data_IF_429982596194
#
_entry.id   IF_429982596194
#
_cell.length_a   1.000
_cell.length_b   1.000
_cell.length_c   1.000
_cell.angle_alpha   90.00
_cell.angle_beta   90.00
_cell.angle_gamma   90.00
#
_symmetry.space_group_name_H-M   'P 1'
#
loop_
_entity.id
_entity.type
_entity.pdbx_description
1 polymer ?
#
# COMPACT_ATOMS: atom_id res chain seq x y z
N UNK A 1 -3.88 -10.58 10.67
CA UNK A 1 -3.11 -10.38 9.69
C UNK A 1 -1.76 -9.94 9.92
N UNK A 2 -1.10 -8.61 10.24
CA UNK A 2 0.32 -8.78 11.15
C UNK A 2 1.00 -9.35 11.33
N UNK A 3 0.40 -9.90 12.94
CA UNK A 3 0.87 -10.95 13.37
C UNK A 3 1.34 -12.38 13.02
N UNK A 4 0.79 -12.66 11.46
CA UNK A 4 1.12 -14.06 10.69
C UNK A 4 2.17 -13.30 10.10
N UNK A 5 3.29 -12.62 10.02
CA UNK A 5 4.09 -11.79 9.28
C UNK A 5 5.38 -12.20 10.27
N UNK A 6 5.54 -12.42 11.16
CA UNK A 6 6.58 -12.81 12.32
C UNK A 6 7.40 -13.40 12.45
N UNK A 7 7.16 -15.03 11.53
CA UNK A 7 8.23 -15.78 11.79
C UNK A 7 8.69 -15.94 11.00
N UNK A 8 10.24 -15.97 11.03
CA UNK A 8 11.25 -16.04 10.50
C UNK A 8 12.02 -14.68 10.12
N UNK A 9 11.46 -13.67 10.19
CA UNK A 9 11.57 -12.38 9.60
C UNK A 9 13.28 -11.58 10.27
N UNK A 10 14.19 -10.84 10.05
CA UNK A 10 15.04 -10.80 9.85
C UNK A 10 14.40 -9.37 11.52
N UNK A 11 15.14 -9.08 12.29
CA UNK A 11 14.74 -8.03 13.52
C UNK A 11 14.26 -7.39 13.58
N UNK A 12 15.15 -6.31 12.03
CA UNK A 12 14.28 -5.36 11.75
C UNK A 12 13.18 -4.94 11.37
N UNK A 13 12.73 -6.08 10.83
CA UNK A 13 11.48 -6.44 9.74
C UNK A 13 10.72 -6.48 10.82
N UNK A 14 10.81 -7.63 11.56
CA UNK A 14 10.21 -7.87 13.29
C UNK A 14 9.76 -6.52 13.80
N UNK A 15 10.82 -5.84 13.97
CA UNK A 15 10.35 -4.59 14.86
C UNK A 15 9.51 -3.38 13.97
N UNK A 16 9.71 -3.54 13.17
CA UNK A 16 8.66 -2.58 12.11
C UNK A 16 7.45 -2.91 12.27
N UNK A 17 6.80 -4.51 11.93
CA UNK A 17 5.84 -5.13 12.09
C UNK A 17 4.91 -4.92 13.61
N UNK A 18 5.76 -5.18 14.65
CA UNK A 18 5.78 -5.04 16.32
C UNK A 18 5.11 -3.78 16.34
N UNK A 19 5.85 -2.64 16.05
CA UNK A 19 5.31 -1.10 16.12
C UNK A 19 3.96 -0.73 15.28
N UNK A 20 3.83 -1.51 14.06
CA UNK A 20 2.67 -1.28 13.06
C UNK A 20 1.47 -1.79 14.35
N UNK A 21 1.72 -3.04 14.64
CA UNK A 21 0.90 -4.16 15.85
C UNK A 21 -0.08 -2.94 16.40
N UNK A 22 1.58 -2.53 17.21
CA UNK A 22 0.89 -1.86 18.93
C UNK A 22 -0.02 -0.12 18.60
N UNK A 23 0.38 0.17 17.43
CA UNK A 23 -0.18 1.31 17.00
C UNK A 23 -1.38 1.10 16.40
N UNK A 24 -1.89 0.07 16.00
CA UNK A 24 -3.19 -0.45 15.42
C UNK A 24 -4.09 -1.54 16.71
N UNK A 25 -3.24 -1.75 17.90
CA UNK A 25 -3.95 -2.51 18.88
C UNK A 25 -4.17 -1.26 19.53
N UNK A 26 -3.37 -0.33 19.74
CA UNK A 26 -3.75 1.00 20.14
C UNK A 26 -5.07 2.09 19.99
N UNK A 27 -5.11 2.26 18.54
CA UNK A 27 -6.45 2.98 17.70
C UNK A 27 -7.43 2.12 17.98
N UNK A 28 -7.21 0.92 18.03
CA UNK A 28 -8.57 -0.36 17.79
C UNK A 28 -8.50 -0.51 16.14
N UNK A 29 -8.68 -1.60 15.97
CA UNK A 29 -8.61 -2.54 14.37
C UNK A 29 -10.14 -1.94 13.76
N UNK A 30 -10.95 -1.44 14.50
CA UNK A 30 -12.16 -1.29 13.78
C UNK A 30 -11.68 0.16 13.04
N UNK A 31 -11.12 0.83 14.00
CA UNK A 31 -11.04 2.57 13.60
C UNK A 31 -9.77 2.42 12.07
N UNK A 32 -8.77 1.69 12.20
CA UNK A 32 -7.76 1.80 11.37
C UNK A 32 -8.32 0.90 10.11
N UNK A 33 -9.31 -0.01 10.34
CA UNK A 33 -10.62 -0.15 8.94
C UNK A 33 -11.04 0.31 8.16
N UNK A 34 -12.03 1.58 9.00
CA UNK A 34 -12.65 2.62 8.59
C UNK A 34 -11.46 3.69 8.12
N UNK A 35 -10.30 4.20 8.76
CA UNK A 35 -9.85 4.78 8.10
C UNK A 35 -8.84 4.71 6.84
N UNK A 36 -9.27 3.31 7.05
CA UNK A 36 -8.12 2.57 5.40
C UNK A 36 -9.28 2.44 4.34
N UNK A 37 -10.46 2.93 4.64
CA UNK A 37 -12.02 2.18 3.94
C UNK A 37 -11.92 3.51 3.12
N UNK A 38 -12.16 4.74 3.96
CA UNK A 38 -11.88 6.44 3.51
C UNK A 38 -10.85 6.69 2.48
N UNK A 39 -9.68 6.31 3.03
CA UNK A 39 -8.86 7.24 2.04
C UNK A 39 -8.64 6.02 0.51
N UNK A 40 -8.73 4.40 0.72
CA UNK A 40 -9.06 3.84 -0.50
C UNK A 40 -10.53 4.94 -1.44
N UNK A 41 -11.60 4.79 -0.74
CA UNK A 41 -12.28 5.72 -1.37
C UNK A 41 -12.66 6.99 -1.71
N UNK A 42 -11.47 7.90 -1.59
CA UNK A 42 -10.88 8.96 -2.11
C UNK A 42 -10.21 8.83 -3.02
N UNK A 43 -9.06 8.03 -2.63
CA UNK A 43 -8.38 7.89 -3.55
C UNK A 43 -9.26 7.32 -5.33
N UNK A 44 -9.91 6.25 -4.98
CA UNK A 44 -10.45 5.57 -6.24
C UNK A 44 -11.59 6.78 -6.48
N UNK A 45 -12.53 7.66 -6.05
CA UNK A 45 -12.92 8.45 -6.46
C UNK A 45 -12.27 9.76 -6.73
N UNK A 46 -11.21 9.76 -7.11
CA UNK A 46 -10.37 11.08 -8.48
C UNK A 46 -10.04 10.12 -9.03
N UNK A 47 -9.72 9.36 -8.66
CA UNK A 47 -9.01 7.97 -10.27
C UNK A 47 -10.41 8.26 -11.14
N UNK A 48 -11.71 7.89 -10.72
CA UNK A 48 -12.43 7.73 -11.86
C UNK A 48 -12.75 9.22 -12.21
N UNK A 49 -12.69 10.35 -11.69
CA UNK A 49 -13.11 11.33 -11.93
C UNK A 49 -11.80 12.14 -13.11
N UNK A 50 -10.43 11.44 -12.81
CA UNK A 50 -9.88 11.56 -13.47
C UNK A 50 -9.16 13.45 -13.28
N UNK A 51 -10.08 13.97 -12.24
CA UNK A 51 -9.25 15.27 -11.75
C UNK A 51 -8.32 14.88 -10.72
N UNK A 52 -7.50 16.16 -10.39
CA UNK A 52 -6.16 16.16 -8.96
C UNK A 52 -5.51 15.05 -9.18
N UNK A 53 -5.68 14.37 -10.28
CA UNK A 53 -4.69 12.98 -10.29
C UNK A 53 -3.15 13.32 -10.09
N UNK A 54 -2.86 14.82 -10.16
CA UNK A 54 -1.25 14.76 -9.40
C UNK A 54 -0.95 15.20 -8.19
N UNK A 55 -2.53 14.85 -7.26
CA UNK A 55 -2.51 14.90 -5.61
C UNK A 55 -2.82 13.95 -5.39
N UNK A 56 -3.30 12.96 -5.91
CA UNK A 56 -3.85 11.70 -5.60
C UNK A 56 -2.68 10.33 -6.32
N UNK A 57 -2.19 10.43 -7.50
CA UNK A 57 -0.82 9.75 -7.41
C UNK A 57 -0.14 9.64 -6.05
N UNK A 58 0.55 10.49 -6.02
CA UNK A 58 1.92 10.58 -4.66
C UNK A 58 1.10 9.97 -3.41
N UNK A 59 -0.05 9.88 -3.15
CA UNK A 59 -1.04 9.61 -2.05
C UNK A 59 -1.19 8.26 -2.41
N UNK A 60 -1.49 7.68 -3.77
CA UNK A 60 -1.81 6.52 -4.02
C UNK A 60 -0.55 5.49 -3.77
N UNK A 61 0.41 6.07 -4.01
CA UNK A 61 2.05 5.37 -4.06
C UNK A 61 2.17 5.06 -2.44
N UNK A 62 2.12 6.33 -1.62
CA UNK A 62 2.17 6.17 -0.30
C UNK A 62 1.30 5.14 0.68
N UNK A 63 0.01 5.36 0.30
CA UNK A 63 -0.66 4.30 0.44
C UNK A 63 -0.44 2.67 0.53
N UNK A 64 -0.52 2.48 -0.71
CA UNK A 64 -0.11 1.38 -1.48
C UNK A 64 1.10 0.68 -0.95
N UNK A 65 2.28 1.41 -0.40
CA UNK A 65 3.27 1.05 0.08
C UNK A 65 3.03 0.77 1.67
N UNK A 66 2.29 1.88 1.90
CA UNK A 66 2.09 1.15 3.73
C UNK A 66 1.10 0.22 4.14
N UNK A 67 0.01 -0.04 2.88
CA UNK A 67 -0.57 -1.37 3.20
C UNK A 67 0.27 -2.84 2.93
N UNK A 68 1.11 -2.26 1.76
CA UNK A 68 1.85 -3.61 1.64
C UNK A 68 3.01 -4.23 2.88
N UNK A 69 3.55 -2.89 3.79
CA UNK A 69 4.33 -3.40 4.74
C UNK A 69 4.13 -3.52 5.58
N UNK A 70 2.48 -3.23 5.82
CA UNK A 70 1.98 -3.69 7.51
C UNK A 70 1.35 -4.91 7.00
N UNK A 71 -0.43 -4.25 6.15
CA UNK A 71 -1.56 -5.16 6.05
C UNK A 71 -0.92 -6.48 5.62
N UNK A 72 0.02 -6.77 4.39
CA UNK A 72 0.82 -7.77 3.45
C UNK A 72 2.11 -8.25 4.12
N UNK A 73 2.17 -6.94 5.08
CA UNK A 73 3.97 -8.13 6.10
C UNK A 73 4.80 -7.98 5.31
N UNK A 74 4.76 -7.35 3.81
CA UNK A 74 6.03 -7.09 3.22
C UNK A 74 6.17 -8.15 2.35
N UNK A 75 4.93 -9.03 2.03
CA UNK A 75 4.72 -10.06 1.28
C UNK A 75 5.78 -11.30 2.32
N UNK A 76 5.81 -11.69 3.89
CA UNK A 76 5.74 -12.28 4.97
C UNK A 76 4.82 -13.35 5.06
N UNK A 77 5.14 -14.34 5.77
CA UNK A 77 6.04 -15.23 6.63
C UNK A 77 6.93 -15.78 5.05
N UNK A 78 8.39 -15.27 4.87
CA UNK A 78 9.30 -16.02 4.42
C UNK A 78 10.41 -17.41 4.59
N UNK A 79 8.79 -18.42 4.99
CA UNK A 79 9.46 -19.81 5.32
C UNK A 79 9.95 -20.40 4.30
N UNK A 80 10.65 -21.71 4.22
CA UNK A 80 11.07 -22.59 2.96
C UNK A 80 9.78 -23.38 2.49
N UNK A 81 9.26 -23.44 1.45
CA UNK A 81 7.87 -23.82 0.31
C UNK A 81 7.23 -23.01 1.41
N UNK A 82 7.13 -21.60 1.53
CA UNK A 82 6.22 -21.08 1.72
C UNK A 82 6.38 -19.90 0.66
N UNK A 83 5.30 -19.57 -0.18
CA UNK A 83 5.05 -18.33 -0.56
C UNK A 83 4.51 -17.31 0.19
N UNK A 84 5.22 -16.12 0.07
CA UNK A 84 4.47 -14.68 0.97
C UNK A 84 3.17 -14.71 0.89
N UNK A 85 2.93 -14.07 1.94
CA UNK A 85 0.89 -14.02 2.46
C UNK A 85 0.21 -14.52 0.76
N UNK A 86 0.01 -15.57 1.12
CA UNK A 86 -1.18 -16.34 0.27
C UNK A 86 -0.24 -16.44 -1.26
N UNK A 87 0.78 -16.76 -1.17
CA UNK A 87 0.90 -16.80 -2.53
C UNK A 87 2.24 -15.66 -2.87
N UNK A 88 2.14 -14.45 -2.48
CA UNK A 88 2.09 -13.29 -3.36
C UNK A 88 3.43 -12.73 -2.66
N UNK A 89 4.58 -12.75 -3.18
CA UNK A 89 5.18 -12.27 -2.50
C UNK A 89 6.15 -11.20 -3.17
N UNK A 90 5.41 -10.34 -4.28
CA UNK A 90 5.09 -8.97 -4.13
C UNK A 90 4.02 -8.08 -3.58
N UNK A 91 2.98 -9.06 -2.91
CA UNK A 91 2.04 -8.36 -2.48
C UNK A 91 0.82 -7.81 -3.83
N UNK A 92 -0.41 -7.95 -3.60
CA UNK A 92 -1.19 -7.00 -4.35
C UNK A 92 -0.94 -5.99 -4.74
N UNK A 93 -1.16 -4.99 -3.19
CA UNK A 93 -0.68 -3.58 -3.47
C UNK A 93 0.50 -3.03 -4.08
N UNK A 94 1.82 -4.06 -4.27
CA UNK A 94 2.35 -3.37 -5.10
C UNK A 94 2.29 -3.11 -6.53
N UNK A 95 1.21 -3.87 -7.19
CA UNK A 95 1.06 -4.16 -8.46
C UNK A 95 0.12 -2.07 -8.33
N UNK A 96 -0.67 -1.98 -7.06
CA UNK A 96 -1.05 -0.77 -7.94
C UNK A 96 0.20 0.47 -7.41
N UNK A 97 1.36 0.44 -6.97
CA UNK A 97 2.60 1.44 -6.96
C UNK A 97 2.45 1.14 -8.02
N UNK A 98 3.31 0.31 -8.71
CA UNK A 98 3.35 0.28 -10.16
C UNK A 98 2.60 1.00 -11.29
N UNK A 99 0.85 0.68 -11.20
CA UNK A 99 -0.39 1.39 -11.98
C UNK A 99 0.61 2.63 -11.15
N UNK A 100 0.45 3.52 -10.63
CA UNK A 100 0.69 4.78 -9.50
C UNK A 100 1.83 5.58 -10.37
N UNK A 101 3.05 4.67 -10.72
CA UNK A 101 3.79 5.07 -11.14
C UNK A 101 3.91 5.28 -12.79
N UNK A 102 3.01 4.43 -13.45
CA UNK A 102 2.79 4.44 -14.99
C UNK A 102 1.45 5.90 -14.89
N UNK A 103 0.50 6.22 -13.78
CA UNK A 103 0.15 7.44 -13.99
C UNK A 103 0.95 8.34 -13.26
N UNK A 104 1.89 8.37 -12.64
CA UNK A 104 2.87 9.28 -12.53
C UNK A 104 3.43 9.67 -13.89
N UNK A 105 3.79 8.74 -14.57
CA UNK A 105 4.62 9.30 -16.01
C UNK A 105 3.93 9.82 -16.76
N UNK A 106 2.49 9.41 -17.05
CA UNK A 106 1.29 10.00 -17.77
C UNK A 106 1.17 11.53 -17.56
N UNK A 107 0.49 11.71 -15.99
CA UNK A 107 0.04 13.13 -15.80
C UNK A 107 1.33 13.83 -15.32
N UNK A 108 2.34 13.58 -15.46
CA UNK A 108 3.41 14.52 -15.45
C UNK A 108 4.60 14.62 -16.68
N UNK A 109 4.53 13.95 -17.41
CA UNK A 109 5.59 13.55 -18.57
C UNK A 109 5.18 13.67 -19.95
N UNK A 110 4.09 13.65 -19.83
CA UNK A 110 3.09 13.70 -20.75
C UNK A 110 2.72 15.20 -21.25
N UNK A 111 3.55 15.81 -22.26
CA UNK A 111 3.00 17.16 -22.90
C UNK A 111 1.47 17.28 -23.08
N UNK A 112 1.18 18.20 -22.70
CA UNK A 112 -0.27 18.74 -22.95
C UNK A 112 -0.01 19.66 -24.36
N UNK A 113 -1.00 19.27 -25.21
CA UNK A 113 -0.69 19.79 -26.60
C UNK A 113 -1.37 20.89 -26.43
N UNK A 114 -0.74 21.98 -26.36
CA UNK A 114 -1.44 23.38 -26.10
C UNK A 114 -2.42 23.52 -27.37
N UNK A 115 -3.67 23.44 -27.71
CA UNK A 115 -4.57 23.98 -28.70
C UNK A 115 -4.30 25.38 -28.52
N UNK A 116 -3.57 26.15 -29.72
CA UNK A 116 -4.09 27.55 -30.25
C UNK A 116 -5.39 27.71 -30.55
#
# INVERSE_FOLDING_TARGET
YLQQALPGEPAWIAAYISFFITVITWVGPVLFGYFAAIIESIIAFYLIIGRGLRWVIPVGIAYSMGVWTTAEGWGAPFLPGATANKGDVLGTTNIYVIAFLFLAVWVYLTPHRKEN
#
